data_IF_155513543175
#
_entry.id   IF_155513543175
#
_cell.length_a   1.000
_cell.length_b   1.000
_cell.length_c   1.000
_cell.angle_alpha   90.00
_cell.angle_beta   90.00
_cell.angle_gamma   90.00
#
_symmetry.space_group_name_H-M   'P 1'
#
loop_
_entity.id
_entity.type
_entity.pdbx_description
1 polymer ?
#
# COMPACT_ATOMS: atom_id res chain seq x y z
N UNK A 1 -17.36 -9.97 6.11
CA UNK A 1 -16.60 -10.54 6.90
C UNK A 1 -16.62 -11.77 5.39
N UNK A 2 -17.58 -12.46 4.70
CA UNK A 2 -18.01 -13.72 3.38
C UNK A 2 -16.92 -12.85 2.69
N UNK A 3 -16.95 -11.50 2.17
CA UNK A 3 -16.25 -11.24 0.90
C UNK A 3 -14.82 -10.84 1.29
N UNK A 4 -14.68 -10.89 2.24
CA UNK A 4 -13.28 -10.96 2.39
C UNK A 4 -12.60 -12.28 2.31
N UNK A 5 -13.63 -13.13 3.43
CA UNK A 5 -13.08 -14.58 3.02
C UNK A 5 -13.00 -15.13 1.59
N UNK A 6 -13.58 -14.59 1.07
CA UNK A 6 -13.77 -15.21 -0.97
C UNK A 6 -12.47 -14.20 -1.46
N UNK A 7 -12.18 -13.47 -1.01
CA UNK A 7 -10.89 -12.83 -1.60
C UNK A 7 -9.57 -13.12 -0.68
N UNK A 8 -9.79 -13.00 0.13
CA UNK A 8 -8.25 -14.30 0.82
C UNK A 8 -8.09 -15.54 0.36
N UNK A 9 -8.96 -16.10 0.11
CA UNK A 9 -9.13 -17.36 -0.73
C UNK A 9 -8.53 -17.56 -2.15
N UNK A 10 -9.30 -16.11 -2.99
CA UNK A 10 -8.21 -15.76 -4.16
C UNK A 10 -6.81 -15.55 -4.17
N UNK A 11 -6.70 -14.45 -3.60
CA UNK A 11 -5.66 -13.97 -3.44
C UNK A 11 -4.32 -15.16 -2.68
N UNK A 12 -4.74 -16.10 -2.45
CA UNK A 12 -3.86 -17.16 -2.34
C UNK A 12 -3.53 -18.15 -3.08
N UNK A 13 -4.55 -18.31 -4.23
CA UNK A 13 -5.02 -18.98 -5.09
C UNK A 13 -3.69 -18.06 -6.21
N UNK A 14 -3.81 -16.87 -6.53
CA UNK A 14 -2.97 -16.47 -7.11
C UNK A 14 -1.72 -16.77 -6.54
N UNK A 15 -0.87 -16.39 -5.83
CA UNK A 15 -0.04 -15.99 -5.02
C UNK A 15 0.81 -17.47 -5.11
N UNK A 16 0.01 -18.27 -4.91
CA UNK A 16 0.73 -19.99 -4.86
C UNK A 16 0.69 -20.79 -6.57
N UNK A 17 0.12 -20.50 -7.46
CA UNK A 17 -0.02 -20.78 -8.67
C UNK A 17 1.55 -20.73 -9.50
N UNK A 18 1.60 -22.02 -10.45
CA UNK A 18 2.61 -22.10 -10.92
C UNK A 18 4.00 -23.17 -10.79
N UNK A 19 5.25 -23.47 -10.53
CA UNK A 19 5.90 -24.57 -9.88
C UNK A 19 6.11 -23.85 -9.00
N UNK A 20 6.99 -25.28 -7.79
CA UNK A 20 7.76 -24.63 -6.16
C UNK A 20 8.47 -23.88 -6.66
N UNK A 21 8.63 -23.04 -5.52
CA UNK A 21 10.18 -22.46 -5.59
C UNK A 21 10.12 -21.36 -4.30
N UNK A 22 11.66 -21.51 -3.85
CA UNK A 22 11.65 -20.56 -2.54
C UNK A 22 11.44 -19.01 -2.39
N UNK A 23 11.20 -18.63 -3.48
CA UNK A 23 10.98 -17.26 -3.77
C UNK A 23 9.34 -17.03 -3.86
N UNK A 24 8.30 -18.31 -4.30
CA UNK A 24 7.49 -18.36 -4.55
C UNK A 24 6.62 -18.47 -2.90
N UNK A 25 7.76 -19.30 -2.32
CA UNK A 25 7.00 -19.42 -0.56
C UNK A 25 7.30 -18.40 0.04
N UNK A 26 8.44 -17.39 0.02
CA UNK A 26 8.57 -15.59 0.55
C UNK A 26 7.44 -14.87 -0.24
N UNK A 27 6.99 -14.73 -1.12
CA UNK A 27 6.25 -14.30 -1.96
C UNK A 27 4.56 -14.58 -1.19
N UNK A 28 4.18 -15.67 -0.82
CA UNK A 28 2.92 -16.05 -0.41
C UNK A 28 3.09 -15.70 1.43
N UNK A 29 4.39 -15.93 1.84
CA UNK A 29 4.94 -16.00 3.03
C UNK A 29 4.19 -14.09 3.86
N UNK A 30 4.52 -13.62 2.43
CA UNK A 30 4.31 -11.75 2.84
C UNK A 30 3.35 -11.46 2.99
N UNK A 31 2.49 -11.95 1.56
CA UNK A 31 0.99 -11.65 1.04
C UNK A 31 0.15 -11.98 2.29
N UNK A 32 0.17 -13.54 2.66
CA UNK A 32 -0.43 -14.02 3.34
C UNK A 32 -0.66 -13.69 4.69
N UNK A 33 0.43 -12.72 5.45
CA UNK A 33 0.50 -12.50 6.49
C UNK A 33 -0.52 -11.80 7.32
N UNK A 34 -1.83 -11.92 6.27
CA UNK A 34 -2.49 -10.87 6.86
C UNK A 34 -2.69 -9.52 7.18
N UNK A 35 -3.77 -8.98 7.49
CA UNK A 35 -3.56 -7.19 7.39
C UNK A 35 -5.11 -6.39 7.42
N UNK A 36 -5.29 -5.23 7.39
CA UNK A 36 -6.71 -4.70 7.16
C UNK A 36 -7.51 -4.41 5.91
N UNK A 37 -6.46 -5.12 4.86
CA UNK A 37 -6.92 -5.05 3.70
C UNK A 37 -7.99 -3.91 3.07
N UNK A 38 -7.50 -2.49 3.81
CA UNK A 38 -7.80 -1.27 3.50
C UNK A 38 -8.03 -1.13 2.01
N UNK A 39 -7.07 -1.49 0.96
CA UNK A 39 -7.13 -1.30 -0.40
C UNK A 39 -8.14 -2.06 -1.06
N UNK A 40 -8.27 -3.47 -0.91
CA UNK A 40 -9.21 -4.54 -1.54
C UNK A 40 -10.84 -3.20 -0.94
N UNK A 41 -10.61 -3.31 0.13
CA UNK A 41 -12.33 -3.03 1.01
C UNK A 41 -12.35 -1.60 0.23
N UNK A 42 -11.64 -0.68 -0.32
CA UNK A 42 -11.74 0.46 -0.66
C UNK A 42 -12.21 -0.03 -2.46
N UNK A 43 -11.50 -0.69 -3.19
CA UNK A 43 -11.96 -1.28 -4.29
C UNK A 43 -13.48 -1.70 -3.97
N UNK A 44 -13.80 -2.10 -3.39
CA UNK A 44 -15.12 -3.53 -3.36
C UNK A 44 -16.25 -2.25 -3.01
N UNK A 45 -16.11 -1.10 -2.31
CA UNK A 45 -16.89 0.01 -1.51
C UNK A 45 -17.35 0.58 -2.86
N UNK A 46 -16.24 1.17 -3.74
CA UNK A 46 -15.98 2.06 -5.33
C UNK A 46 -17.40 1.03 -5.94
N UNK A 47 -16.82 -0.20 -6.13
CA UNK A 47 -17.56 -1.09 -6.71
C UNK A 47 -19.21 -1.07 -6.59
N UNK A 48 -19.60 -1.39 -5.70
CA UNK A 48 -20.83 -1.33 -4.61
C UNK A 48 -21.65 0.04 -4.77
N UNK A 49 -20.71 1.34 -5.02
CA UNK A 49 -21.25 2.18 -5.03
C UNK A 49 -21.68 2.96 -6.32
N UNK A 50 -21.07 1.99 -7.17
CA UNK A 50 -21.73 2.28 -8.76
C UNK A 50 -22.59 0.97 -8.46
N UNK A 51 -23.17 -0.13 -8.23
CA UNK A 51 -24.15 -1.01 -8.03
C UNK A 51 -23.17 -2.39 -8.97
N UNK A 52 -22.30 -2.19 -8.62
CA UNK A 52 -21.90 -3.48 -9.17
C UNK A 52 -21.41 -4.75 -8.21
N UNK A 53 -21.08 -5.70 -9.18
CA UNK A 53 -20.79 -7.10 -7.85
C UNK A 53 -19.54 -6.77 -7.50
N UNK A 54 -19.08 -6.58 -6.05
CA UNK A 54 -17.32 -6.25 -5.56
C UNK A 54 -16.31 -7.48 -6.01
N UNK A 55 -16.75 -8.50 -6.13
CA UNK A 55 -16.49 -9.97 -7.07
C UNK A 55 -15.59 -9.50 -8.38
N UNK A 56 -15.72 -8.77 -8.91
CA UNK A 56 -15.26 -8.61 -10.75
C UNK A 56 -14.29 -7.52 -9.99
N UNK A 57 -13.87 -6.87 -9.13
CA UNK A 57 -12.88 -6.10 -8.92
C UNK A 57 -11.02 -6.86 -8.04
N UNK A 58 -11.98 -8.36 -7.91
CA UNK A 58 -10.50 -9.31 -7.02
C UNK A 58 -9.71 -9.54 -8.14
N UNK A 59 -9.84 -9.46 -9.66
CA UNK A 59 -8.21 -9.27 -9.70
C UNK A 59 -7.50 -8.18 -9.86
N UNK A 60 -8.38 -6.96 -9.59
CA UNK A 60 -7.80 -5.53 -9.66
C UNK A 60 -6.95 -5.39 -7.89
N UNK A 61 -7.71 -5.97 -6.71
CA UNK A 61 -7.51 -6.12 -5.62
C UNK A 61 -6.49 -6.68 -5.19
N UNK A 62 -6.08 -7.91 -6.08
CA UNK A 62 -5.27 -8.60 -5.57
C UNK A 62 -3.63 -8.36 -6.16
N UNK A 63 -3.84 -7.28 -7.34
CA UNK A 63 -2.66 -6.95 -8.31
C UNK A 63 -2.23 -5.65 -6.96
N UNK A 64 -2.89 -5.40 -6.61
CA UNK A 64 -3.15 -3.95 -5.57
C UNK A 64 -1.67 -4.51 -4.03
N UNK A 65 -2.63 -5.25 -3.58
CA UNK A 65 -2.05 -5.91 -2.26
C UNK A 65 -0.61 -6.69 -3.22
N UNK A 66 -0.74 -7.20 -4.45
CA UNK A 66 0.94 -7.46 -4.22
C UNK A 66 1.83 -6.29 -4.68
N UNK A 67 1.25 -5.26 -5.29
CA UNK A 67 1.73 -4.36 -5.30
C UNK A 67 2.58 -3.46 -3.96
N UNK A 68 1.42 -3.31 -2.96
CA UNK A 68 1.85 -2.92 -1.38
C UNK A 68 2.20 -4.22 -0.99
N UNK A 69 1.95 -5.42 -0.95
CA UNK A 69 3.48 -5.97 -0.61
C UNK A 69 4.66 -6.10 -0.80
N UNK A 70 5.00 -5.77 -2.10
CA UNK A 70 6.52 -5.99 -2.50
C UNK A 70 7.03 -4.85 -2.02
N UNK A 71 6.11 -3.35 -1.90
CA UNK A 71 7.27 -2.12 -1.51
C UNK A 71 7.42 -2.75 0.00
N UNK A 72 6.72 -2.94 0.88
CA UNK A 72 6.66 -3.66 2.45
C UNK A 72 8.18 -4.56 2.15
N UNK A 73 8.06 -5.63 1.34
CA UNK A 73 9.23 -6.40 1.58
C UNK A 73 10.31 -5.85 1.37
N UNK A 74 10.33 -4.91 0.37
CA UNK A 74 11.66 -3.79 -0.09
C UNK A 74 12.54 -2.54 1.17
N UNK A 75 10.99 -1.90 1.64
CA UNK A 75 11.42 -1.12 2.49
C UNK A 75 11.85 -1.94 3.78
N UNK A 76 11.59 -3.14 4.12
CA UNK A 76 12.02 -3.91 5.53
C UNK A 76 13.40 -3.80 5.04
N UNK A 77 14.21 -4.32 3.74
CA UNK A 77 15.63 -4.21 3.84
C UNK A 77 16.76 -3.75 4.18
N UNK A 78 17.62 -4.22 4.41
CA UNK A 78 18.78 -3.42 5.67
C UNK A 78 19.06 -2.34 4.80
N UNK A 79 19.22 -1.93 3.29
CA UNK A 79 19.78 -0.65 2.85
C UNK A 79 18.84 -0.02 2.87
N UNK A 80 17.46 -0.17 3.30
CA UNK A 80 16.36 0.89 3.78
C UNK A 80 15.89 0.65 4.81
N UNK A 81 14.55 0.58 5.46
CA UNK A 81 14.29 0.37 6.78
C UNK A 81 14.98 -0.66 7.73
N UNK A 82 15.74 -1.27 7.47
CA UNK A 82 16.21 -2.35 8.34
C UNK A 82 14.87 -3.15 9.71
N UNK A 83 14.46 -3.50 9.20
CA UNK A 83 12.88 -3.81 10.01
C UNK A 83 12.82 -5.70 9.86
N UNK A 84 13.58 -5.61 11.46
CA UNK A 84 13.38 -7.29 11.62
C UNK A 84 11.87 -7.92 11.58
N UNK A 85 10.58 -6.84 11.52
CA UNK A 85 9.36 -7.41 12.15
C UNK A 85 8.82 -6.73 11.02
N UNK A 86 7.20 -7.17 10.54
CA UNK A 86 6.50 -7.05 10.07
C UNK A 86 4.93 -7.77 10.46
N UNK A 87 4.21 -6.90 11.16
CA UNK A 87 3.17 -7.64 11.78
C UNK A 87 3.04 -8.58 13.03
N UNK A 88 4.22 -8.44 13.29
CA UNK A 88 4.15 -9.49 14.37
C UNK A 88 5.07 -10.95 14.07
N UNK A 89 5.87 -10.74 13.13
CA UNK A 89 6.39 -11.70 12.64
C UNK A 89 7.63 -11.19 12.10
N UNK A 90 8.72 -12.72 11.52
CA UNK A 90 9.77 -11.72 10.88
C UNK A 90 9.92 -11.33 9.92
N UNK A 91 10.56 -10.08 8.95
CA UNK A 91 10.16 -9.54 8.10
C UNK A 91 10.68 -10.33 7.19
N UNK A 92 10.24 -10.45 5.38
CA UNK A 92 10.75 -11.28 4.68
C UNK A 92 11.90 -12.15 4.88
N UNK A 93 13.16 -10.86 4.88
CA UNK A 93 14.70 -10.64 4.48
C UNK A 93 15.21 -11.44 5.67
N UNK A 94 14.34 -11.38 6.84
CA UNK A 94 14.99 -12.41 8.04
C UNK A 94 14.25 -13.34 7.68
N UNK A 95 13.29 -14.10 7.41
CA UNK A 95 12.53 -14.97 7.70
C UNK A 95 13.57 -16.16 6.11
N UNK A 96 13.54 -15.72 5.39
CA UNK A 96 14.40 -16.34 3.84
C UNK A 96 15.34 -15.51 3.34
N UNK A 97 16.11 -14.48 4.42
CA UNK A 97 17.59 -14.15 3.60
C UNK A 97 17.49 -12.90 2.26
N UNK A 98 18.20 -11.78 2.49
CA UNK A 98 17.97 -10.66 1.36
C UNK A 98 17.62 -11.12 0.12
N UNK A 99 18.55 -12.03 -0.50
CA UNK A 99 18.54 -12.03 -2.08
C UNK A 99 16.73 -12.75 -2.16
N UNK A 100 16.43 -13.72 -1.73
CA UNK A 100 14.93 -13.74 -1.60
C UNK A 100 13.86 -12.73 -1.21
N UNK A 101 14.09 -12.33 -0.40
CA UNK A 101 13.22 -11.43 -0.35
C UNK A 101 13.39 -10.06 -1.13
N UNK A 102 14.44 -9.68 -1.91
CA UNK A 102 14.53 -9.13 -2.82
C UNK A 102 13.96 -9.61 -4.01
N UNK A 103 14.03 -10.84 -4.80
CA UNK A 103 13.01 -11.92 -5.71
C UNK A 103 11.95 -11.85 -5.30
N UNK A 104 11.20 -12.07 -4.12
CA UNK A 104 9.88 -11.74 -3.77
C UNK A 104 9.40 -10.37 -3.82
N UNK A 105 9.55 -9.88 -3.88
CA UNK A 105 9.21 -8.20 -4.16
C UNK A 105 9.62 -8.17 -5.62
N UNK A 106 10.31 -8.27 -6.41
CA UNK A 106 10.76 -8.60 -7.83
C UNK A 106 9.32 -9.17 -8.36
N UNK A 107 9.03 -10.81 -7.96
CA UNK A 107 8.16 -11.33 -8.35
C UNK A 107 6.79 -10.68 -7.88
N UNK A 108 6.42 -10.44 -7.21
CA UNK A 108 5.04 -9.98 -6.78
C UNK A 108 4.79 -8.42 -7.87
N UNK A 109 6.10 -7.71 -7.89
CA UNK A 109 5.51 -6.57 -8.81
C UNK A 109 5.27 -7.08 -10.08
N UNK A 110 6.02 -8.01 -10.67
CA UNK A 110 5.93 -8.70 -11.75
C UNK A 110 4.03 -8.75 -12.20
N UNK A 111 4.14 -9.87 -11.13
CA UNK A 111 2.84 -10.74 -11.00
C UNK A 111 1.44 -9.93 -11.16
N UNK A 112 1.74 -8.70 -10.69
CA UNK A 112 0.49 -7.89 -10.63
C UNK A 112 0.26 -7.20 -11.90
N UNK A 113 0.92 -7.09 -12.61
CA UNK A 113 0.32 -6.41 -14.37
C UNK A 113 -0.37 -7.77 -14.77
N UNK A 114 0.18 -9.40 -14.78
CA UNK A 114 -0.25 -10.59 -15.20
C UNK A 114 -1.80 -10.37 -14.97
N UNK A 115 -1.77 -10.42 -13.25
CA UNK A 115 -3.01 -10.50 -12.18
C UNK A 115 -4.25 -9.62 -12.97
N UNK A 116 -3.90 -8.44 -13.13
CA UNK A 116 -4.77 -7.39 -12.96
C UNK A 116 -5.69 -7.80 -14.87
N UNK A 117 -4.58 -8.59 -14.94
CA UNK A 117 -5.14 -8.54 -17.01
C UNK A 117 -6.05 -9.76 -16.59
N UNK A 118 -6.06 -10.70 -15.99
CA UNK A 118 -7.07 -11.66 -15.67
C UNK A 118 -9.01 -11.22 -15.13
N UNK A 119 -8.56 -10.10 -15.21
CA UNK A 119 -9.96 -9.14 -14.86
C UNK A 119 -11.24 -9.31 -16.04
N UNK A 120 -12.51 -9.32 -15.81
CA UNK A 120 -13.73 -9.64 -16.55
C UNK A 120 -13.86 -8.41 -17.17
N UNK A 121 -12.99 -7.57 -17.60
CA UNK A 121 -13.22 -6.17 -18.17
C UNK A 121 -12.47 -6.24 -19.79
N UNK A 122 -13.19 -5.23 -20.25
CA UNK A 122 -12.48 -4.56 -21.73
C UNK A 122 -11.62 -4.67 -22.07
N UNK A 123 -10.56 -4.31 -23.23
CA UNK A 123 -9.26 -4.33 -23.19
C UNK A 123 -8.87 -3.36 -23.17
N UNK A 124 -9.80 -2.12 -23.48
CA UNK A 124 -9.53 -0.70 -23.33
C UNK A 124 -9.56 -0.39 -21.64
N UNK A 125 -10.22 -1.29 -20.66
CA UNK A 125 -10.29 -0.72 -19.20
C UNK A 125 -8.85 -1.97 -18.62
N UNK A 126 -8.67 -3.06 -19.27
CA UNK A 126 -7.60 -3.80 -18.97
C UNK A 126 -6.30 -2.98 -19.36
N UNK A 127 -6.12 -2.23 -20.25
CA UNK A 127 -4.75 -1.00 -20.81
C UNK A 127 -5.06 -0.39 -19.74
N UNK A 128 -6.36 0.56 -19.20
CA UNK A 128 -6.03 2.01 -18.58
C UNK A 128 -6.00 1.35 -16.72
N UNK A 129 -6.38 0.26 -16.49
CA UNK A 129 -5.57 -0.68 -15.29
C UNK A 129 -4.22 -0.98 -15.11
N UNK A 130 -3.87 -1.26 -16.29
CA UNK A 130 -2.44 -1.26 -15.97
C UNK A 130 -1.36 0.07 -16.43
N UNK A 131 -2.35 0.97 -16.98
CA UNK A 131 -1.06 2.49 -16.76
C UNK A 131 -1.71 2.88 -15.27
N UNK A 132 -3.06 3.12 -14.66
CA UNK A 132 -2.80 3.10 -13.31
C UNK A 132 -1.84 2.60 -12.36
N UNK A 133 -2.13 1.25 -12.39
CA UNK A 133 -0.77 0.53 -11.59
C UNK A 133 0.33 0.87 -11.49
N UNK A 134 0.92 1.03 -13.06
CA UNK A 134 2.45 1.99 -13.15
C UNK A 134 2.51 2.79 -13.03
N UNK A 135 1.60 3.85 -12.92
CA UNK A 135 1.56 5.65 -12.41
C UNK A 135 1.73 5.80 -10.86
N UNK A 136 0.70 4.80 -10.68
CA UNK A 136 0.60 5.21 -9.13
C UNK A 136 1.28 4.63 -8.33
N UNK A 137 1.96 3.14 -8.59
CA UNK A 137 2.88 2.42 -8.27
C UNK A 137 4.24 2.64 -8.20
N UNK A 138 4.44 3.56 -9.67
CA UNK A 138 6.35 3.58 -9.89
C UNK A 138 6.79 4.85 -9.83
N UNK A 139 7.64 5.52 -10.44
CA UNK A 139 8.02 6.50 -10.46
C UNK A 139 7.76 7.92 -10.72
N UNK A 140 6.13 8.08 -10.72
CA UNK A 140 5.26 9.16 -10.83
C UNK A 140 4.22 9.24 -9.33
N UNK A 141 4.54 7.98 -8.62
CA UNK A 141 3.68 7.77 -7.29
C UNK A 141 4.32 7.01 -6.55
N UNK A 142 4.50 5.67 -5.52
CA UNK A 142 4.78 5.46 -4.63
C UNK A 142 6.11 5.25 -4.44
N UNK A 143 6.86 4.98 -5.34
CA UNK A 143 8.14 5.09 -5.69
C UNK A 143 8.62 6.05 -5.80
N UNK A 144 8.65 6.97 -6.01
CA UNK A 144 8.63 8.76 -5.71
C UNK A 144 8.96 8.83 -4.32
N UNK A 145 7.43 8.54 -3.82
CA UNK A 145 7.50 8.53 -2.53
C UNK A 145 8.07 8.06 -1.37
N UNK A 146 8.84 7.43 -1.99
CA UNK A 146 10.18 6.09 -1.19
C UNK A 146 11.18 7.12 -1.57
N UNK A 147 11.46 7.64 -2.63
CA UNK A 147 12.64 8.39 -2.98
C UNK A 147 12.58 9.88 -1.95
N UNK A 148 11.65 10.51 -1.48
CA UNK A 148 11.45 11.73 -0.88
C UNK A 148 11.52 10.96 0.39
N UNK A 149 10.58 9.99 0.89
CA UNK A 149 11.50 9.47 2.72
C UNK A 149 12.75 9.33 2.72
N UNK A 150 13.39 8.74 1.72
CA UNK A 150 14.90 8.38 1.99
C UNK A 150 15.86 9.91 2.15
N UNK A 151 15.29 10.66 1.49
CA UNK A 151 15.72 11.78 0.77
C UNK A 151 15.20 12.80 2.42
N UNK A 152 14.52 12.45 3.07
CA UNK A 152 14.20 13.06 4.11
C UNK A 152 15.04 12.82 5.76
N UNK A 153 15.81 11.81 5.21
CA UNK A 153 16.25 11.35 6.61
C UNK A 153 17.46 12.16 6.96
N UNK A 154 18.02 12.85 5.84
CA UNK A 154 19.87 13.10 5.90
C UNK A 154 19.04 15.39 5.80
N UNK A 155 17.75 15.18 5.67
CA UNK A 155 17.66 16.91 5.69
C UNK A 155 16.77 17.47 6.99
N UNK A 156 18.01 18.39 7.23
CA UNK A 156 17.71 18.66 8.75
C UNK A 156 17.26 20.10 8.68
N UNK A 157 16.57 20.38 7.58
CA UNK A 157 15.35 21.77 6.71
C UNK A 157 13.76 21.40 6.43
N UNK A 158 13.43 20.27 7.45
CA UNK A 158 12.34 19.44 7.13
C UNK A 158 11.32 20.44 7.71
N UNK A 159 10.22 20.22 6.97
CA UNK A 159 9.13 21.34 6.94
C UNK A 159 7.94 20.36 7.09
N UNK A 160 6.27 20.81 6.98
CA UNK A 160 5.40 20.24 7.30
C UNK A 160 4.89 19.86 6.08
N UNK A 161 5.18 21.27 5.03
CA UNK A 161 4.64 20.65 3.40
C UNK A 161 5.57 19.28 2.58
N UNK A 162 6.97 19.26 3.33
CA UNK A 162 8.10 17.91 3.07
C UNK A 162 6.82 16.88 3.20
N UNK A 163 6.69 17.24 4.52
CA UNK A 163 5.89 15.54 5.15
C UNK A 163 4.45 15.53 4.40
N UNK A 164 3.87 16.38 4.05
CA UNK A 164 2.70 16.27 3.20
C UNK A 164 3.15 15.49 1.91
N UNK A 165 4.15 16.30 1.20
CA UNK A 165 4.97 15.66 0.15
C UNK A 165 4.88 13.98 -0.60
N UNK A 166 5.68 13.66 0.62
CA UNK A 166 5.92 12.30 0.98
C UNK A 166 4.95 11.29 1.33
N UNK A 167 3.94 11.74 2.31
CA UNK A 167 2.80 10.93 2.52
C UNK A 167 1.65 10.88 1.27
N UNK A 168 1.38 12.07 0.59
CA UNK A 168 0.61 12.31 -0.86
C UNK A 168 1.40 10.91 -1.91
N UNK A 169 2.74 11.14 -2.28
CA UNK A 169 3.23 10.08 -2.85
C UNK A 169 3.20 8.84 -2.31
N UNK A 170 3.92 8.35 -1.16
CA UNK A 170 4.44 7.25 -0.24
C UNK A 170 2.87 6.37 -0.01
N UNK A 171 1.74 7.04 0.60
CA UNK A 171 0.75 6.33 0.84
C UNK A 171 -0.40 6.43 0.31
N UNK A 172 -0.92 8.13 0.08
CA UNK A 172 -1.56 8.45 -0.99
C UNK A 172 -2.63 7.83 -2.15
N UNK A 173 -1.12 7.71 -3.14
CA UNK A 173 -1.15 7.42 -3.83
C UNK A 173 -1.81 6.11 -3.94
N UNK A 174 -1.24 4.55 -3.55
CA UNK A 174 -2.02 3.56 -2.93
C UNK A 174 -2.85 3.42 -2.49
N UNK A 175 -3.84 4.70 -1.97
CA UNK A 175 -5.14 4.57 -1.27
C UNK A 175 -5.77 5.00 -2.18
N UNK A 176 -5.59 6.09 -3.54
CA UNK A 176 -6.71 6.63 -4.50
C UNK A 176 -6.47 5.51 -5.41
N UNK A 177 -5.33 4.67 -5.76
CA UNK A 177 -5.13 3.47 -6.95
C UNK A 177 -6.55 2.50 -6.88
N UNK A 178 -6.95 2.21 -6.10
CA UNK A 178 -8.21 0.98 -6.22
C UNK A 178 -9.69 1.73 -5.96
N UNK A 179 -10.08 3.16 -5.77
CA UNK A 179 -10.80 4.08 -6.20
C UNK A 179 -10.54 3.98 -7.53
N UNK A 180 -10.01 4.42 -8.47
CA UNK A 180 -9.94 4.53 -9.80
C UNK A 180 -9.93 3.63 -10.43
N UNK A 181 -9.34 2.44 -10.39
CA UNK A 181 -9.68 1.23 -10.47
C UNK A 181 -11.13 0.83 -10.66
N UNK A 182 -12.27 0.91 -9.55
CA UNK A 182 -13.21 0.62 -8.92
C UNK A 182 -14.14 1.44 -9.79
N UNK A 183 -13.67 2.76 -10.28
CA UNK A 183 -14.02 3.50 -11.43
C UNK A 183 -14.18 3.11 -12.84
N UNK A 184 -12.88 2.76 -13.40
CA UNK A 184 -12.48 2.45 -14.62
C UNK A 184 -13.36 1.43 -14.80
N UNK A 185 -13.61 0.03 -14.26
CA UNK A 185 -14.14 -1.28 -14.03
C UNK A 185 -16.11 -1.01 -14.31
N UNK A 186 -15.97 0.28 -13.94
CA UNK A 186 -17.82 0.87 -14.05
C UNK A 186 -18.05 1.86 -15.07
N UNK A 187 -16.88 2.35 -15.86
CA UNK A 187 -16.84 3.20 -17.30
C UNK A 187 -17.29 4.34 -16.65
N UNK A 188 -16.85 4.71 -15.53
CA UNK A 188 -17.14 5.88 -14.80
C UNK A 188 -15.09 7.11 -14.57
N UNK A 189 -14.62 6.47 -15.38
CA UNK A 189 -13.46 7.46 -15.78
C UNK A 189 -13.62 9.08 -15.37
N UNK A 190 -14.65 9.77 -16.38
CA UNK A 190 -14.97 11.28 -15.78
C UNK A 190 -14.93 11.61 -14.00
N UNK A 191 -15.12 10.46 -13.41
CA UNK A 191 -15.11 10.95 -11.76
C UNK A 191 -13.70 10.68 -11.05
N UNK A 192 -12.93 10.57 -11.62
CA UNK A 192 -11.14 10.27 -11.13
C UNK A 192 -10.98 11.62 -10.37
N UNK A 193 -11.48 13.03 -10.85
CA UNK A 193 -10.86 14.06 -9.88
C UNK A 193 -11.53 13.99 -9.07
N UNK A 194 -12.67 13.33 -8.35
CA UNK A 194 -13.05 13.28 -7.35
C UNK A 194 -13.09 12.29 -6.75
N UNK A 195 -12.38 10.93 -7.15
CA UNK A 195 -11.84 10.01 -6.51
C UNK A 195 -10.50 9.95 -6.36
N UNK A 196 -9.51 11.12 -7.07
CA UNK A 196 -8.22 11.59 -6.32
C UNK A 196 -8.23 12.28 -5.31
N UNK A 197 -9.45 12.85 -5.38
CA UNK A 197 -9.50 14.04 -3.97
C UNK A 197 -10.16 13.12 -2.65
N UNK A 198 -10.62 12.09 -3.10
CA UNK A 198 -10.74 11.55 -2.06
C UNK A 198 -9.94 10.58 -0.96
N UNK A 199 -9.12 9.70 -2.02
CA UNK A 199 -8.06 8.73 -1.62
C UNK A 199 -6.94 9.90 -0.98
N UNK A 200 -6.61 11.32 -2.04
CA UNK A 200 -5.82 11.99 -1.24
C UNK A 200 -5.87 12.64 0.49
N UNK A 201 -7.09 12.84 0.69
CA UNK A 201 -7.42 13.21 1.62
C UNK A 201 -7.53 11.93 2.85
N UNK A 202 -7.91 10.83 2.18
CA UNK A 202 -8.10 9.22 3.11
C UNK A 202 -6.39 8.99 3.40
N UNK A 203 -5.37 9.18 2.33
CA UNK A 203 -4.48 8.54 2.58
C UNK A 203 -3.41 9.95 3.69
N UNK A 204 -3.67 11.27 3.48
CA UNK A 204 -3.21 12.04 4.58
C UNK A 204 -3.80 11.76 5.94
N UNK A 205 -5.27 11.52 5.92
CA UNK A 205 -5.67 11.55 7.37
C UNK A 205 -4.93 9.94 7.76
N UNK A 206 -5.34 9.15 6.90
CA UNK A 206 -4.05 7.88 7.92
C UNK A 206 -2.81 8.08 7.84
N UNK A 207 -2.25 8.88 7.58
CA UNK A 207 -0.68 9.19 7.32
C UNK A 207 -0.86 9.45 9.06
N UNK A 208 -1.48 10.68 9.32
CA UNK A 208 -1.56 11.32 10.37
C UNK A 208 -2.27 11.12 11.59
N UNK A 209 -2.30 9.87 11.69
CA UNK A 209 -3.95 8.64 12.66
C UNK A 209 -2.38 8.00 12.90
N UNK A 210 -2.00 7.59 12.18
CA UNK A 210 -0.70 6.44 11.67
C UNK A 210 0.38 7.30 13.03
N UNK A 211 0.93 8.71 12.85
CA UNK A 211 1.79 9.06 13.25
C UNK A 211 1.01 8.99 14.72
N UNK A 212 0.22 9.72 15.47
CA UNK A 212 -0.71 9.34 16.40
C UNK A 212 -0.72 8.19 17.55
N UNK A 213 -0.78 7.01 16.30
CA UNK A 213 -1.00 6.02 17.54
C UNK A 213 0.46 5.59 17.88
N UNK A 214 1.50 5.93 16.66
CA UNK A 214 2.85 5.53 17.40
C UNK A 214 3.38 6.32 18.19
N UNK A 215 2.90 7.52 18.63
CA UNK A 215 3.61 8.40 20.00
C UNK A 215 2.93 7.66 20.87
N UNK A 216 1.06 7.21 20.98
CA UNK A 216 0.36 7.21 21.85
C UNK A 216 0.53 5.73 22.33
N UNK A 217 0.76 4.81 21.63
CA UNK A 217 0.69 3.27 22.00
C UNK A 217 2.20 2.69 21.98
N UNK A 218 2.11 1.62 22.76
CA UNK A 218 3.42 0.65 22.96
C UNK A 218 3.76 -0.22 21.79
N UNK A 219 4.97 -0.49 21.62
CA UNK A 219 5.63 -1.24 19.99
C UNK A 219 4.66 -2.44 20.51
N UNK A 220 4.17 -2.94 20.95
CA UNK A 220 3.73 -4.36 21.26
C UNK A 220 2.35 -4.30 20.69
N UNK A 221 1.80 -3.16 21.02
CA UNK A 221 -0.09 -3.11 20.42
C UNK A 221 0.16 -2.75 18.69
N UNK A 222 1.68 -2.68 18.36
CA UNK A 222 1.46 -1.73 17.34
C UNK A 222 1.65 -3.12 15.98
N UNK A 223 2.59 -3.92 16.79
CA UNK A 223 3.45 -5.76 15.86
C UNK A 223 4.43 -4.85 14.84
N UNK A 224 5.04 -3.28 15.35
CA UNK A 224 6.18 -3.23 14.43
C UNK A 224 7.51 -2.97 15.42
N UNK A 225 8.69 -3.13 14.94
CA UNK A 225 10.06 -2.71 15.57
C UNK A 225 9.77 -1.39 15.85
N UNK A 226 10.51 -0.50 16.80
CA UNK A 226 10.80 0.72 17.85
C UNK A 226 11.38 1.63 16.29
N UNK A 227 11.66 1.44 15.18
CA UNK A 227 12.95 1.65 14.08
C UNK A 227 12.44 3.36 14.11
N UNK A 228 11.18 3.76 13.45
CA UNK A 228 10.87 5.17 13.62
C UNK A 228 11.46 6.22 14.43
N UNK A 229 11.26 5.21 15.97
CA UNK A 229 11.85 6.63 16.88
C UNK A 229 13.76 6.39 17.08
N UNK A 230 14.18 5.54 16.72
CA UNK A 230 15.34 4.93 16.59
C UNK A 230 16.17 5.68 15.26
N UNK A 231 15.21 6.24 14.12
CA UNK A 231 15.42 6.81 12.43
C UNK A 231 15.83 7.94 12.55
N UNK A 232 15.08 8.98 13.77
CA UNK A 232 14.93 10.38 13.86
C UNK A 232 13.61 10.81 12.60
N UNK A 233 12.60 10.06 11.63
CA UNK A 233 11.80 10.52 10.77
C UNK A 233 11.28 11.33 11.80
N UNK A 234 10.93 12.48 10.79
CA UNK A 234 10.14 13.72 11.47
C UNK A 234 8.87 13.37 10.34
N UNK A 235 7.80 13.43 11.53
CA UNK A 235 6.53 13.30 11.11
C UNK A 235 5.50 14.49 11.98
N UNK A 236 4.29 14.21 10.91
CA UNK A 236 2.75 15.36 11.32
C UNK A 236 3.14 15.72 13.24
N UNK A 237 3.33 14.93 14.18
CA UNK A 237 3.56 14.58 15.27
C UNK A 237 4.56 15.80 16.28
N UNK A 238 6.04 15.21 15.24
CA UNK A 238 7.22 15.69 15.68
C UNK A 238 6.98 17.01 15.07
N UNK A 239 6.59 17.88 14.25
CA UNK A 239 7.07 18.70 13.73
C UNK A 239 5.48 19.73 14.44
N UNK A 240 4.26 19.04 14.71
CA UNK A 240 3.33 20.26 14.87
C UNK A 240 2.69 20.31 16.36
N UNK A 241 3.63 19.11 16.73
CA UNK A 241 2.77 18.64 17.83
C UNK A 241 1.58 17.84 18.19
N UNK A 242 1.43 16.83 19.08
CA UNK A 242 -0.19 15.75 19.06
C UNK A 242 -1.67 16.66 18.81
N UNK A 243 -1.32 17.60 19.60
CA UNK A 243 -2.61 18.26 19.75
C UNK A 243 -3.28 18.96 18.43
N UNK A 244 -2.22 19.20 17.43
CA UNK A 244 -2.23 20.34 16.10
C UNK A 244 -2.21 18.77 15.07
N UNK A 245 -1.49 17.71 15.14
CA UNK A 245 -2.15 16.94 14.50
C UNK A 245 -3.43 16.11 14.74
N UNK A 246 -3.57 15.89 15.74
CA UNK A 246 -5.17 15.64 16.14
C UNK A 246 -6.09 16.73 15.54
N UNK A 247 -6.01 17.65 15.40
CA UNK A 247 -7.02 18.94 14.64
C UNK A 247 -6.65 18.47 13.22
N UNK A 248 -5.62 18.29 12.50
CA UNK A 248 -5.77 17.93 11.26
C UNK A 248 -6.25 17.03 11.00
N UNK A 249 -6.24 15.84 11.74
CA UNK A 249 -6.75 14.51 11.33
C UNK A 249 -8.55 15.39 10.90
N UNK A 250 -9.26 15.79 11.95
CA UNK A 250 -10.80 16.50 11.29
C UNK A 250 -10.53 17.25 10.20
N UNK A 251 -9.39 18.00 10.17
CA UNK A 251 -9.70 19.02 8.54
C UNK A 251 -10.08 17.68 6.99
N UNK A 252 -9.44 16.10 7.01
CA UNK A 252 -9.38 15.40 6.02
C UNK A 252 -10.79 14.74 6.13
N UNK A 253 -11.57 14.52 7.55
CA UNK A 253 -13.19 14.18 7.30
C UNK A 253 -13.93 14.88 6.17
#
# INVERSE_FOLDING_TARGET
MELLNEFETYLKEKVTQGHNSKVKDAMAYSLLQGGKRIRPQLLFATLMAYGLDPKVGFPCAAAIEMIHTYSLIHDDLPAMDDDDLRRGKPSCHKAYGEAFAILAGDGLLTRAFDVVLESDASSDQKVQLVHLLSDYAGVYGMVYGQELDLLAEDDTAMTIDKVFAIDAYKTAKLLTLPLLCGATLADKEKDYPHWEKIGYDLGIQFQIQDDILDQTQSSQALGKSTSDQENHKQTFVSLLGLEKAKAEVVRFE
#
